data_IF_144085388420
#
_entry.id   IF_144085388420
#
_cell.length_a   1.000
_cell.length_b   1.000
_cell.length_c   1.000
_cell.angle_alpha   90.00
_cell.angle_beta   90.00
_cell.angle_gamma   90.00
#
_symmetry.space_group_name_H-M   'P 1'
#
loop_
_entity.id
_entity.type
_entity.pdbx_description
1 polymer ?
#
# COMPACT_ATOMS: atom_id res chain seq x y z
N UNK A 1 2.65 1.90 -0.22
CA UNK A 1 2.32 2.36 0.42
C UNK A 1 0.68 2.24 0.23
N UNK A 2 -0.07 2.80 1.51
CA UNK A 2 -1.24 2.77 1.47
C UNK A 2 -1.95 3.95 1.04
N UNK A 3 -2.96 4.24 0.47
CA UNK A 3 -3.72 5.43 0.09
C UNK A 3 -4.80 5.41 0.11
N UNK A 4 -6.10 6.79 0.28
CA UNK A 4 -7.13 6.56 -0.09
C UNK A 4 -8.03 6.71 -1.21
N UNK A 5 -9.13 6.72 -2.21
CA UNK A 5 -9.73 6.49 -3.29
C UNK A 5 -9.42 7.79 -3.87
N UNK A 6 -8.65 8.57 -3.35
CA UNK A 6 -8.04 10.14 -4.00
C UNK A 6 -6.36 10.29 -4.46
N UNK A 7 -6.28 8.74 -3.80
CA UNK A 7 -4.60 9.09 -3.93
C UNK A 7 -3.23 9.63 -2.62
N UNK A 8 -4.71 10.01 -1.64
CA UNK A 8 -3.44 10.94 -0.34
C UNK A 8 -3.09 9.56 0.48
N UNK A 9 -1.68 9.75 0.28
CA UNK A 9 -0.98 8.68 1.07
C UNK A 9 -1.57 8.67 2.63
N UNK A 10 -1.76 7.83 3.30
CA UNK A 10 -2.28 7.33 4.51
C UNK A 10 -1.33 6.60 5.59
N UNK A 11 -0.41 5.75 4.82
CA UNK A 11 0.56 4.84 5.55
C UNK A 11 1.89 4.65 4.66
N UNK A 12 2.95 4.31 5.09
CA UNK A 12 3.64 3.59 4.23
C UNK A 12 4.99 2.72 4.86
N UNK A 13 5.07 1.89 4.32
CA UNK A 13 6.20 0.84 5.21
C UNK A 13 7.45 0.89 5.24
N UNK A 14 8.57 0.48 6.21
CA UNK A 14 9.89 0.44 6.32
C UNK A 14 10.85 0.74 4.57
N UNK A 15 11.38 1.13 4.65
CA UNK A 15 12.33 0.72 3.42
C UNK A 15 12.36 -1.05 3.39
N UNK A 16 12.35 -1.32 1.99
CA UNK A 16 12.76 -3.04 2.14
C UNK A 16 14.19 -2.90 0.47
N UNK A 17 14.91 -4.10 1.29
CA UNK A 17 15.65 -4.23 -0.31
C UNK A 17 15.08 -4.30 -1.53
N UNK A 18 15.44 -3.87 -2.57
CA UNK A 18 15.35 -3.86 -4.11
C UNK A 18 15.37 -5.00 -3.95
N UNK A 19 15.81 -6.25 -3.80
CA UNK A 19 16.22 -7.54 -4.23
C UNK A 19 15.39 -8.62 -3.42
N UNK A 20 14.16 -8.43 -2.71
CA UNK A 20 13.22 -8.88 -2.34
C UNK A 20 11.59 -8.76 -3.30
N UNK A 21 10.88 -9.56 -3.24
CA UNK A 21 9.68 -9.54 -4.16
C UNK A 21 8.64 -8.87 -3.24
N UNK A 22 7.53 -8.40 -3.88
CA UNK A 22 6.36 -7.68 -3.16
C UNK A 22 5.86 -8.85 -2.24
N UNK A 23 5.53 -10.00 -2.23
CA UNK A 23 4.86 -10.77 -1.46
C UNK A 23 5.94 -10.82 -0.06
N UNK A 24 7.01 -10.41 -0.18
CA UNK A 24 8.10 -10.47 0.91
C UNK A 24 7.78 -10.23 2.32
N UNK A 25 7.26 -10.64 3.30
CA UNK A 25 6.90 -9.94 4.68
C UNK A 25 5.43 -9.19 4.64
N UNK A 26 4.95 -9.55 3.77
CA UNK A 26 3.20 -8.65 3.18
C UNK A 26 2.61 -8.13 4.34
N UNK A 27 2.43 -9.62 5.27
CA UNK A 27 1.38 -9.71 6.01
C UNK A 27 1.99 -8.28 6.77
N UNK A 28 3.34 -9.06 7.47
CA UNK A 28 3.57 -7.73 8.90
C UNK A 28 4.09 -6.46 8.65
N UNK A 29 4.04 -5.84 6.95
CA UNK A 29 3.65 -5.09 6.51
C UNK A 29 2.75 -4.12 6.73
N UNK A 30 2.09 -4.75 6.22
CA UNK A 30 0.21 -4.68 5.55
C UNK A 30 0.35 -4.16 7.46
N UNK A 31 0.44 -4.98 8.39
CA UNK A 31 -0.08 -5.07 9.50
C UNK A 31 0.58 -3.70 10.28
N UNK A 32 1.91 -3.34 10.07
CA UNK A 32 2.34 -1.98 10.56
C UNK A 32 1.34 -0.56 10.20
N UNK A 33 1.11 -0.75 8.20
CA UNK A 33 0.84 0.28 7.93
C UNK A 33 -0.75 0.62 8.34
N UNK A 34 -1.81 -0.43 8.75
CA UNK A 34 -3.20 -0.60 9.27
C UNK A 34 -2.69 -0.17 10.49
N UNK A 35 -2.27 -0.44 11.36
CA UNK A 35 -1.79 0.04 12.79
C UNK A 35 -1.59 1.25 13.11
N UNK A 36 -0.77 2.11 11.95
CA UNK A 36 -0.63 3.34 11.67
C UNK A 36 -1.74 4.30 11.21
N UNK A 37 -2.37 3.78 10.64
CA UNK A 37 -3.74 4.19 10.10
C UNK A 37 -4.92 4.20 11.37
N UNK A 38 -4.57 3.42 12.24
CA UNK A 38 -5.70 3.38 13.64
C UNK A 38 -5.03 4.37 14.59
N UNK A 39 -3.85 4.58 14.46
CA UNK A 39 -2.99 5.76 15.56
C UNK A 39 -3.70 6.97 15.20
N UNK A 40 -4.10 7.34 13.87
CA UNK A 40 -4.40 8.40 13.21
C UNK A 40 -6.11 8.69 13.73
N UNK A 41 -7.02 7.84 14.74
CA UNK A 41 -8.36 7.94 14.57
C UNK A 41 -9.03 7.39 13.51
N UNK A 42 -8.40 7.27 12.30
CA UNK A 42 -9.30 6.07 10.95
C UNK A 42 -10.01 4.54 10.95
N UNK A 43 -11.18 5.12 11.38
CA UNK A 43 -11.71 3.36 11.33
C UNK A 43 -11.12 2.54 9.84
N UNK A 44 -10.56 1.47 10.08
CA UNK A 44 -10.17 -0.11 9.70
C UNK A 44 -11.02 -0.66 9.28
N UNK A 45 -12.25 -1.06 10.26
CA UNK A 45 -13.12 -2.19 10.17
C UNK A 45 -14.22 -2.38 8.64
N UNK A 46 -13.93 -3.17 8.05
CA UNK A 46 -14.93 -3.61 6.67
C UNK A 46 -13.74 -2.52 5.00
N UNK A 47 -12.84 -1.91 6.04
CA UNK A 47 -11.72 -1.59 4.94
C UNK A 47 -11.50 -1.67 3.45
N UNK A 48 -12.32 -1.53 2.29
CA UNK A 48 -11.83 -2.04 0.87
C UNK A 48 -10.42 -1.68 0.64
N UNK A 49 -9.85 -3.26 0.26
CA UNK A 49 -8.42 -3.08 0.11
C UNK A 49 -7.85 -3.58 -1.55
N UNK A 50 -7.65 -2.29 -2.50
CA UNK A 50 -7.20 -3.14 -3.30
C UNK A 50 -5.70 -3.41 -3.89
N UNK A 51 -5.52 -4.17 -4.15
CA UNK A 51 -4.01 -4.50 -4.63
C UNK A 51 -3.63 -5.21 -5.90
N UNK A 52 -2.52 -5.44 -6.23
CA UNK A 52 -1.92 -5.95 -7.46
C UNK A 52 -1.75 -7.66 -7.33
N UNK A 53 -2.16 -8.39 -8.54
CA UNK A 53 -2.23 -9.73 -8.38
C UNK A 53 -0.78 -10.40 -7.84
N UNK A 54 0.17 -9.82 -7.43
CA UNK A 54 1.58 -10.21 -6.91
C UNK A 54 1.26 -9.91 -5.46
N UNK A 55 0.16 -9.48 -5.20
CA UNK A 55 0.14 -9.48 -3.50
C UNK A 55 -1.10 -10.49 -3.11
N UNK A 56 -1.67 -11.32 -4.31
CA UNK A 56 -2.27 -12.70 -4.46
C UNK A 56 -1.25 -13.94 -3.29
N UNK A 57 -1.83 -14.19 -2.25
CA UNK A 57 -1.25 -15.12 -1.33
C UNK A 57 -2.34 -15.54 -0.20
N UNK A 58 -2.27 -16.76 -0.01
CA UNK A 58 -2.91 -17.58 0.77
C UNK A 58 -2.87 -16.78 2.01
N UNK A 59 -1.76 -16.41 2.66
CA UNK A 59 -1.35 -16.18 3.41
C UNK A 59 -2.15 -14.24 4.04
N UNK A 60 -2.43 -13.94 2.73
CA UNK A 60 -2.83 -12.00 2.97
C UNK A 60 -4.06 -12.43 2.87
N UNK A 61 -4.38 -13.07 2.24
CA UNK A 61 -5.92 -12.93 2.29
C UNK A 61 -6.72 -13.75 3.17
N UNK A 62 -6.10 -14.82 4.15
CA UNK A 62 -6.52 -15.24 5.50
C UNK A 62 -6.20 -13.38 6.49
N UNK A 63 -5.31 -12.84 6.35
CA UNK A 63 -4.94 -12.06 6.77
C UNK A 63 -6.32 -11.17 6.78
N UNK A 64 -6.50 -10.50 5.83
CA UNK A 64 -7.51 -9.37 5.25
C UNK A 64 -8.62 -10.41 6.12
N UNK A 65 -8.97 -11.47 6.10
CA UNK A 65 -10.28 -12.43 6.06
C UNK A 65 -9.92 -11.80 7.95
N UNK A 66 -9.05 -11.93 8.47
CA UNK A 66 -9.00 -12.50 10.23
C UNK A 66 -9.25 -11.09 10.21
N UNK A 67 -9.28 -9.70 9.73
CA UNK A 67 -8.51 -8.39 9.87
C UNK A 67 -10.43 -7.71 9.28
N UNK A 68 -10.86 -8.35 9.27
CA UNK A 68 -12.54 -7.75 8.43
C UNK A 68 -12.09 -6.72 7.36
N UNK A 69 -10.93 -7.22 6.42
CA UNK A 69 -10.74 -6.05 5.68
C UNK A 69 -11.24 -6.95 4.22
N UNK A 70 -11.93 -6.01 2.93
CA UNK A 70 -12.51 -6.88 2.35
C UNK A 70 -11.50 -6.64 0.86
N UNK A 71 -10.86 -7.95 1.01
CA UNK A 71 -9.79 -7.91 -0.06
C UNK A 71 -10.23 -7.90 -2.27
N UNK A 72 -9.49 -6.68 -2.70
CA UNK A 72 -10.04 -6.95 -4.25
C UNK A 72 -8.56 -7.19 -4.48
N UNK A 73 -8.25 -8.40 -4.83
CA UNK A 73 -7.06 -8.69 -5.29
C UNK A 73 -6.97 -9.83 -6.42
N UNK A 74 -6.35 -9.25 -7.52
CA UNK A 74 -6.70 -10.22 -9.01
C UNK A 74 -5.56 -11.54 -9.02
N UNK A 75 -6.36 -12.56 -8.96
CA UNK A 75 -5.99 -14.13 -8.72
C UNK A 75 -4.69 -13.97 -9.82
N UNK A 76 -3.47 -14.20 -9.18
CA UNK A 76 -2.33 -14.34 -10.04
C UNK A 76 -2.06 -15.86 -10.26
N UNK A 77 -2.14 -16.17 -11.70
CA UNK A 77 -2.35 -17.03 -12.48
C UNK A 77 -1.58 -18.02 -11.89
N UNK A 78 -0.31 -17.33 -11.94
CA UNK A 78 1.27 -18.26 -11.37
C UNK A 78 0.95 -19.12 -9.68
N UNK A 79 0.16 -18.63 -8.75
CA UNK A 79 -0.17 -19.49 -7.90
C UNK A 79 -0.59 -20.87 -8.07
N UNK A 80 -1.62 -21.06 -9.03
CA UNK A 80 -2.84 -22.03 -9.40
C UNK A 80 -3.87 -22.08 -8.20
N UNK A 81 -4.02 -21.09 -7.64
CA UNK A 81 -5.52 -21.11 -6.78
C UNK A 81 -6.43 -20.93 -7.47
N UNK A 82 -7.27 -21.80 -7.74
CA UNK A 82 -8.89 -22.03 -8.09
C UNK A 82 -9.86 -21.27 -7.14
N UNK A 83 -9.60 -20.59 -6.31
CA UNK A 83 -10.52 -19.58 -4.79
C UNK A 83 -11.65 -19.35 -5.78
N UNK A 84 -13.28 -19.43 -5.33
CA UNK A 84 -13.85 -18.28 -5.81
C UNK A 84 -14.07 -16.97 -5.02
N UNK A 85 -13.17 -16.21 -5.15
CA UNK A 85 -13.06 -15.11 -4.22
C UNK A 85 -13.82 -13.55 -5.02
N UNK A 86 -14.34 -13.35 -4.31
CA UNK A 86 -15.31 -11.84 -4.42
C UNK A 86 -14.29 -11.00 -5.17
N UNK A 87 -14.69 -10.64 -6.12
CA UNK A 87 -13.85 -9.67 -7.49
C UNK A 87 -14.37 -8.72 -8.20
N UNK A 88 -14.31 -7.46 -7.33
CA UNK A 88 -14.91 -6.60 -8.24
C UNK A 88 -14.04 -5.58 -9.43
N UNK A 89 -14.47 -6.09 -10.81
CA UNK A 89 -13.51 -5.82 -11.97
C UNK A 89 -13.57 -4.06 -11.77
N UNK A 90 -14.82 -3.45 -11.30
CA UNK A 90 -14.90 -1.97 -11.47
C UNK A 90 -14.03 -1.03 -10.68
N UNK A 91 -14.05 -1.68 -9.51
CA UNK A 91 -13.14 -0.98 -8.00
C UNK A 91 -12.15 -1.36 -8.59
N UNK A 92 -11.86 -2.25 -8.70
CA UNK A 92 -10.37 -2.74 -9.45
C UNK A 92 -9.58 -2.12 -9.92
N UNK A 93 -10.33 -1.02 -11.08
CA UNK A 93 -9.73 -0.31 -11.69
C UNK A 93 -9.17 0.60 -11.30
N UNK A 94 -9.63 1.41 -9.91
CA UNK A 94 -9.10 2.43 -8.85
C UNK A 94 -8.19 1.54 -8.43
N UNK A 95 -7.29 0.57 -8.64
CA UNK A 95 -6.20 0.43 -8.25
C UNK A 95 -4.61 1.32 -8.18
N UNK A 96 -5.12 1.89 -9.67
CA UNK A 96 -4.11 2.69 -10.27
C UNK A 96 -4.56 4.54 -9.62
N UNK A 97 -4.56 4.36 -8.69
CA UNK A 97 -4.84 5.76 -7.63
C UNK A 97 -3.24 6.00 -7.54
N UNK A 98 -2.77 4.58 -6.71
CA UNK A 98 -1.62 5.28 -6.18
C UNK A 98 0.06 5.46 -7.09
N UNK A 99 -0.91 5.03 -8.48
CA UNK A 99 0.52 5.83 -9.62
C UNK A 99 -0.07 7.49 -8.84
N UNK A 100 -0.93 7.99 -8.80
CA UNK A 100 -0.77 9.21 -8.76
C UNK A 100 0.00 10.04 -7.89
N UNK A 101 -0.31 8.93 -6.41
CA UNK A 101 1.15 8.99 -5.53
C UNK A 101 1.84 9.23 -6.15
N UNK A 102 2.49 8.48 -6.45
CA UNK A 102 3.88 7.82 -6.83
C UNK A 102 4.37 9.27 -7.90
N UNK A 103 3.43 9.93 -8.66
CA UNK A 103 3.70 10.42 -9.54
C UNK A 103 3.94 11.90 -8.73
N UNK A 104 3.13 12.26 -7.65
CA UNK A 104 3.07 13.21 -7.02
C UNK A 104 4.62 13.42 -6.04
N UNK A 105 5.04 12.47 -5.70
CA UNK A 105 6.05 11.96 -4.88
C UNK A 105 7.32 12.09 -5.89
N UNK A 106 7.45 12.09 -7.02
CA UNK A 106 8.34 11.91 -8.02
C UNK A 106 8.60 13.35 -8.38
N UNK A 107 7.55 14.40 -8.56
CA UNK A 107 8.20 15.85 -7.84
C UNK A 107 9.10 16.31 -7.17
N UNK A 108 9.67 15.30 -5.93
CA UNK A 108 10.21 15.58 -5.06
C UNK A 108 11.86 15.32 -4.97
N UNK A 109 12.44 16.19 -5.87
CA UNK A 109 14.09 15.20 -6.65
C UNK A 109 14.87 14.84 -5.54
N UNK A 110 14.80 14.70 -3.99
CA UNK A 110 14.99 14.23 -3.25
C UNK A 110 15.11 12.62 -3.03
N UNK A 111 13.50 12.14 -3.42
CA UNK A 111 12.70 10.81 -3.39
C UNK A 111 12.96 10.47 -5.00
N UNK A 112 13.03 11.05 -6.35
CA UNK A 112 12.93 11.06 -7.37
C UNK A 112 14.76 10.04 -7.76
N UNK A 113 15.35 10.76 -7.53
CA UNK A 113 17.19 10.21 -7.09
C UNK A 113 17.22 10.21 -5.77
N UNK A 114 17.31 9.34 -4.97
CA UNK A 114 17.31 8.27 -3.90
C UNK A 114 19.39 8.99 -3.74
N UNK A 115 20.03 9.86 -3.31
CA UNK A 115 21.38 10.16 -3.08
C UNK A 115 21.16 9.92 -1.19
N UNK A 116 19.95 9.40 -0.49
CA UNK A 116 20.10 9.13 1.02
C UNK A 116 20.53 7.55 1.35
N UNK A 117 21.61 7.61 1.69
CA UNK A 117 21.67 6.14 1.96
C UNK A 117 21.31 5.94 3.27
N UNK A 118 20.82 6.55 4.15
CA UNK A 118 20.73 6.07 5.55
C UNK A 118 18.63 6.12 5.14
N UNK A 119 18.64 4.71 5.71
CA UNK A 119 17.21 4.19 5.37
C UNK A 119 15.90 4.69 6.58
N UNK A 120 16.49 5.26 7.69
CA UNK A 120 15.73 6.28 8.71
C UNK A 120 15.46 7.26 7.97
N UNK A 121 16.20 8.05 7.34
CA UNK A 121 16.43 9.68 6.74
C UNK A 121 15.63 9.70 5.64
N UNK A 122 15.76 8.39 4.54
CA UNK A 122 15.13 7.94 3.47
C UNK A 122 13.49 7.64 3.84
N UNK A 123 13.15 7.40 4.99
CA UNK A 123 11.98 7.26 5.29
C UNK A 123 11.37 8.42 5.64
N UNK A 124 12.23 9.20 6.47
CA UNK A 124 11.57 10.70 6.71
C UNK A 124 11.69 11.62 5.74
N UNK A 125 12.65 11.20 4.83
CA UNK A 125 11.86 12.50 3.44
C UNK A 125 10.64 12.18 2.79
N UNK A 126 10.59 10.78 2.93
CA UNK A 126 9.05 10.25 2.05
C UNK A 126 8.14 10.64 2.90
N UNK A 127 8.10 10.74 4.48
CA UNK A 127 7.14 10.84 5.56
C UNK A 127 6.94 12.53 5.23
N UNK A 128 8.09 13.43 4.88
CA UNK A 128 7.50 14.90 4.68
C UNK A 128 7.00 15.25 3.64
N UNK A 129 7.71 14.39 2.64
CA UNK A 129 6.44 14.76 1.17
C UNK A 129 5.48 14.44 1.68
N UNK A 130 4.73 13.22 1.81
CA UNK A 130 3.47 13.00 2.12
C UNK A 130 2.67 14.15 2.95
N UNK A 131 3.28 14.79 3.90
CA UNK A 131 2.21 15.88 4.92
C UNK A 131 2.55 17.13 3.66
N UNK A 132 3.35 17.64 2.71
CA UNK A 132 3.42 18.65 1.50
C UNK A 132 2.33 18.28 0.79
N UNK A 133 2.48 16.89 0.37
CA UNK A 133 1.13 16.21 -0.63
C UNK A 133 -0.68 16.82 0.24
N UNK A 134 -0.58 16.45 1.52
CA UNK A 134 -1.99 16.40 2.25
C UNK A 134 -1.70 17.97 2.11
N UNK A 135 -1.01 18.91 2.45
CA UNK A 135 -1.44 20.16 2.74
C UNK A 135 -1.72 20.68 1.68
N UNK A 136 -1.26 20.25 0.37
CA UNK A 136 -2.16 20.86 -0.65
C UNK A 136 -3.07 20.16 -1.28
N UNK A 137 -4.06 19.62 -0.15
CA UNK A 137 -4.82 18.65 -0.45
C UNK A 137 -6.20 19.48 0.43
N UNK A 138 -5.64 20.55 1.23
CA UNK A 138 -6.47 20.93 2.24
C UNK A 138 -6.70 22.36 1.76
#
# INVERSE_FOLDING_TARGET
IITDNKGIPLSCSDPIAGNHNDAHDLVKTVDKMILNIQKSDILTDGLFLNADAGFDTTEFRSYCFRNDIIDNIDQNKRNGHQGDYSFDTLLYKCRFVVERTNAWLDAFKAILVRFETNEIHWKALNLLAFCVILLRQL
#
